data_IF_488857823213
#
_entry.id   IF_488857823213
#
_cell.length_a   1.000
_cell.length_b   1.000
_cell.length_c   1.000
_cell.angle_alpha   90.00
_cell.angle_beta   90.00
_cell.angle_gamma   90.00
#
_symmetry.space_group_name_H-M   'P 1'
#
loop_
_entity.id
_entity.type
_entity.pdbx_description
1 polymer ?
#
# COMPACT_ATOMS: atom_id res chain seq x y z
N UNK A 1 -15.56 13.76 -37.56
CA UNK A 1 -14.85 13.61 -35.49
C UNK A 1 -15.07 12.68 -35.03
N UNK A 2 -16.62 12.85 -34.53
CA UNK A 2 -16.55 12.05 -33.41
C UNK A 2 -16.02 10.42 -33.49
N UNK A 3 -15.88 10.03 -34.62
CA UNK A 3 -15.82 8.67 -34.67
C UNK A 3 -14.09 8.15 -34.84
N UNK A 4 -13.24 9.40 -34.75
CA UNK A 4 -12.09 9.34 -34.54
C UNK A 4 -11.65 9.43 -33.18
N UNK A 5 -12.59 10.34 -32.57
CA UNK A 5 -12.18 10.44 -31.43
C UNK A 5 -12.07 9.27 -30.64
N UNK A 6 -13.24 8.47 -30.45
CA UNK A 6 -13.38 6.97 -30.45
C UNK A 6 -12.39 5.62 -30.87
N UNK A 7 -11.87 5.83 -31.83
CA UNK A 7 -10.84 5.08 -32.85
C UNK A 7 -9.22 5.15 -31.94
N UNK A 8 -9.04 6.49 -31.70
CA UNK A 8 -7.96 7.05 -30.82
C UNK A 8 -7.88 6.66 -29.46
N UNK A 9 -9.32 7.58 -29.07
CA UNK A 9 -9.71 7.16 -27.76
C UNK A 9 -9.58 4.87 -27.04
N UNK A 10 -9.53 4.30 -27.74
CA UNK A 10 -9.53 2.97 -27.96
C UNK A 10 -8.29 2.70 -28.25
N UNK A 11 -7.52 3.29 -28.53
CA UNK A 11 -5.92 3.13 -29.10
C UNK A 11 -5.10 3.50 -28.06
N UNK A 12 -5.94 4.50 -27.33
CA UNK A 12 -5.24 5.08 -26.28
C UNK A 12 -5.18 4.30 -25.12
N UNK A 13 -6.19 4.01 -24.75
CA UNK A 13 -6.85 2.92 -23.38
C UNK A 13 -5.89 1.69 -23.80
N UNK A 14 -5.64 0.88 -24.78
CA UNK A 14 -5.17 0.29 -25.28
C UNK A 14 -3.87 -0.35 -25.24
N UNK A 15 -3.16 1.12 -25.62
CA UNK A 15 -1.75 1.20 -25.48
C UNK A 15 -1.56 1.29 -23.60
N UNK A 16 -2.42 2.37 -23.25
CA UNK A 16 -1.93 2.66 -21.69
C UNK A 16 -2.14 1.57 -20.77
N UNK A 17 -3.71 0.67 -21.33
CA UNK A 17 -3.73 -0.96 -20.58
C UNK A 17 -2.35 -1.60 -20.99
N UNK A 18 -1.74 -1.68 -22.07
CA UNK A 18 -0.87 -2.92 -22.36
C UNK A 18 0.37 -2.69 -21.96
N UNK A 19 0.79 -0.91 -21.74
CA UNK A 19 1.68 -0.11 -20.62
C UNK A 19 1.57 -0.30 -19.06
N UNK A 20 0.24 -0.43 -18.68
CA UNK A 20 0.51 -0.96 -17.11
C UNK A 20 0.55 -2.01 -17.20
N UNK A 21 -0.37 -3.20 -18.26
CA UNK A 21 0.29 -4.56 -17.69
C UNK A 21 1.87 -4.70 -17.96
N UNK A 22 2.38 -4.03 -19.01
CA UNK A 22 3.75 -4.19 -18.91
C UNK A 22 4.50 -4.18 -17.65
N UNK A 23 4.83 -2.86 -17.22
CA UNK A 23 4.91 -2.22 -16.23
C UNK A 23 4.91 -3.13 -14.71
N UNK A 24 3.56 -3.50 -14.54
CA UNK A 24 3.01 -4.11 -13.46
C UNK A 24 3.83 -5.81 -13.88
N UNK A 25 3.66 -6.41 -14.67
CA UNK A 25 4.26 -7.57 -14.76
C UNK A 25 5.90 -7.64 -14.61
N UNK A 26 6.37 -6.54 -15.55
CA UNK A 26 8.22 -6.11 -14.96
C UNK A 26 8.48 -6.23 -13.46
N UNK A 27 7.56 -5.11 -12.72
CA UNK A 27 7.53 -5.40 -11.14
C UNK A 27 7.57 -6.71 -10.67
N UNK A 28 6.31 -7.35 -10.83
CA UNK A 28 6.11 -8.53 -10.55
C UNK A 28 8.12 -9.86 -10.48
N UNK A 29 8.20 -9.44 -11.94
CA UNK A 29 8.87 -10.68 -12.32
C UNK A 29 10.50 -9.96 -12.19
N UNK A 30 10.08 -8.94 -11.36
CA UNK A 30 11.78 -8.09 -11.22
C UNK A 30 12.31 -8.52 -9.76
N UNK A 31 11.53 -9.02 -8.65
CA UNK A 31 12.10 -9.82 -7.55
C UNK A 31 11.66 -11.48 -7.18
N UNK A 32 12.80 -12.01 -6.80
CA UNK A 32 12.30 -13.33 -6.59
C UNK A 32 11.33 -14.01 -5.41
N UNK A 33 10.55 -14.70 -5.17
CA UNK A 33 9.35 -15.16 -4.70
C UNK A 33 10.09 -15.00 -3.31
N UNK A 34 11.25 -15.28 -2.70
CA UNK A 34 11.57 -15.03 -1.36
C UNK A 34 11.47 -13.44 -0.77
N UNK A 35 12.58 -12.94 -2.20
CA UNK A 35 12.13 -11.30 -1.74
C UNK A 35 10.97 -10.74 -1.93
N UNK A 36 10.17 -10.98 -2.58
CA UNK A 36 8.87 -10.49 -1.99
C UNK A 36 8.25 -11.16 -0.93
N UNK A 37 8.60 -12.23 -0.15
CA UNK A 37 8.33 -12.70 1.27
C UNK A 37 8.93 -12.14 2.12
N UNK A 38 10.07 -11.43 1.73
CA UNK A 38 10.88 -10.76 2.80
C UNK A 38 10.45 -9.44 3.28
N UNK A 39 10.24 -8.86 1.64
CA UNK A 39 9.40 -7.31 1.97
C UNK A 39 8.36 -7.30 2.20
N UNK A 40 7.20 -8.35 2.52
CA UNK A 40 6.09 -8.84 3.23
C UNK A 40 6.33 -8.73 4.74
N UNK A 41 7.14 -9.81 5.19
CA UNK A 41 7.98 -9.98 6.36
C UNK A 41 8.15 -8.46 7.38
N UNK A 42 9.19 -7.95 6.26
CA UNK A 42 9.57 -6.76 7.32
C UNK A 42 8.49 -6.08 7.25
N UNK A 43 7.65 -5.72 6.40
CA UNK A 43 6.95 -4.41 6.32
C UNK A 43 5.58 -5.08 7.61
N UNK A 44 5.48 -6.32 7.52
CA UNK A 44 4.45 -7.01 8.30
C UNK A 44 4.69 -6.26 9.76
N UNK A 45 6.21 -7.09 9.81
CA UNK A 45 6.55 -6.50 11.52
C UNK A 45 6.27 -5.04 11.86
N UNK A 46 7.08 -4.09 10.76
CA UNK A 46 6.84 -2.51 11.02
C UNK A 46 5.82 -2.15 11.19
N UNK A 47 4.77 -2.73 10.61
CA UNK A 47 3.11 -2.76 10.79
C UNK A 47 2.77 -3.34 12.13
N UNK A 48 3.06 -4.01 11.90
CA UNK A 48 2.55 -4.64 13.65
C UNK A 48 3.24 -3.94 14.88
N UNK A 49 4.19 -3.37 14.65
CA UNK A 49 5.54 -2.59 15.82
C UNK A 49 4.82 -1.36 15.31
N UNK A 50 4.00 -0.27 14.50
CA UNK A 50 3.61 0.80 14.55
C UNK A 50 1.93 0.57 15.65
N UNK A 51 1.33 -0.41 15.49
CA UNK A 51 -0.09 -1.13 15.81
C UNK A 51 0.32 -1.12 17.06
N UNK A 52 1.12 -1.54 17.77
CA UNK A 52 1.43 -1.59 19.22
C UNK A 52 1.96 -0.48 19.69
N UNK A 53 3.10 0.35 19.12
CA UNK A 53 3.26 1.46 19.61
C UNK A 53 2.02 2.23 19.47
N UNK A 54 1.30 2.26 18.96
CA UNK A 54 -0.14 3.21 18.87
C UNK A 54 -0.96 2.67 19.79
N UNK A 55 -0.90 1.83 19.76
CA UNK A 55 -1.92 1.55 21.23
C UNK A 55 -0.93 1.94 22.27
N UNK A 56 0.19 1.67 22.96
CA UNK A 56 0.59 1.39 24.02
C UNK A 56 0.78 3.43 24.34
N UNK A 57 0.60 4.31 23.22
CA UNK A 57 0.67 5.36 23.59
C UNK A 57 -0.86 5.99 24.18
N UNK A 58 -2.06 5.73 23.15
CA UNK A 58 -3.25 5.27 23.59
C UNK A 58 -3.72 5.04 25.03
N UNK A 59 -3.20 3.86 25.29
CA UNK A 59 -2.98 3.45 26.90
C UNK A 59 -2.42 4.59 27.82
N UNK A 60 -0.93 4.77 27.88
CA UNK A 60 -0.32 6.03 28.42
C UNK A 60 -1.01 7.18 28.55
N UNK A 61 -1.94 7.80 27.28
CA UNK A 61 -2.22 8.93 27.32
C UNK A 61 -3.71 8.67 28.16
N UNK A 62 -4.45 7.33 28.02
CA UNK A 62 -5.76 6.73 28.87
C UNK A 62 -5.43 7.27 30.26
N UNK A 63 -4.15 6.15 30.87
CA UNK A 63 -3.83 6.32 32.38
C UNK A 63 -3.46 7.39 32.84
N UNK A 64 -2.77 8.17 32.13
CA UNK A 64 -2.56 9.79 32.64
C UNK A 64 -3.70 10.68 32.57
N UNK A 65 -4.89 10.06 31.84
CA UNK A 65 -6.03 10.85 32.11
C UNK A 65 -6.61 10.71 33.24
N UNK A 66 -6.90 9.22 33.49
CA UNK A 66 -7.21 8.76 34.92
C UNK A 66 -6.56 9.15 36.25
N UNK A 67 -5.72 9.54 36.25
CA UNK A 67 -4.22 9.33 37.16
C UNK A 67 -4.80 11.31 37.76
N UNK A 68 -5.37 12.13 36.76
CA UNK A 68 -5.37 13.51 36.50
C UNK A 68 -6.96 13.66 37.08
N UNK A 69 -7.89 12.32 37.09
CA UNK A 69 -9.23 12.53 37.65
C UNK A 69 -9.12 12.07 38.86
N UNK A 70 -8.01 11.22 39.30
CA UNK A 70 -7.83 11.00 41.12
C UNK A 70 -8.80 9.50 41.24
N UNK A 71 -9.32 8.82 40.03
CA UNK A 71 -8.93 7.34 39.90
C UNK A 71 -8.19 6.40 40.15
#
# INVERSE_FOLDING_TARGET
>A
MYRMDKLTTGISYGASGGSAIYWFRRLLDGYSPEQWAAIGVIGSLLFGLLTFLTNLYFQIKADRRKAARGE
#
